data_IF_123989130168
#
_entry.id   IF_123989130168
#
_cell.length_a   1.000
_cell.length_b   1.000
_cell.length_c   1.000
_cell.angle_alpha   90.00
_cell.angle_beta   90.00
_cell.angle_gamma   90.00
#
_symmetry.space_group_name_H-M   'P 1'
#
loop_
_entity.id
_entity.type
_entity.pdbx_description
1 polymer ?
#
# COMPACT_ATOMS: atom_id res chain seq x y z
N UNK A 1 20.97 49.42 7.59
CA UNK A 1 21.63 47.87 7.20
C UNK A 1 21.10 46.82 7.93
N UNK A 2 21.31 46.81 8.77
CA UNK A 2 20.78 45.36 9.50
C UNK A 2 19.70 44.99 9.70
N UNK A 3 17.98 45.60 9.07
CA UNK A 3 17.00 45.28 9.52
C UNK A 3 16.69 44.01 7.49
N UNK A 4 17.48 44.52 6.18
CA UNK A 4 17.88 43.68 5.54
C UNK A 4 17.79 42.95 5.77
N UNK A 5 18.93 42.13 6.27
CA UNK A 5 20.01 40.72 6.96
C UNK A 5 18.88 39.77 7.20
N UNK A 6 18.08 40.28 8.05
CA UNK A 6 17.15 39.52 9.30
C UNK A 6 15.81 38.89 8.15
N UNK A 7 15.64 39.48 7.06
CA UNK A 7 14.58 39.50 6.27
C UNK A 7 14.93 38.35 5.12
N UNK A 8 16.29 38.06 4.56
CA UNK A 8 16.74 37.11 4.07
C UNK A 8 16.93 35.76 4.34
N UNK A 9 17.29 36.07 6.23
CA UNK A 9 17.45 34.35 6.69
C UNK A 9 16.10 33.88 7.13
N UNK A 10 15.13 34.96 7.18
CA UNK A 10 13.64 33.70 7.55
C UNK A 10 13.07 33.29 6.48
N UNK A 11 13.86 33.84 5.14
CA UNK A 11 13.43 33.53 3.61
C UNK A 11 14.11 32.08 3.31
N UNK A 12 15.47 31.69 3.73
CA UNK A 12 16.72 30.88 3.85
C UNK A 12 15.66 29.53 4.37
N UNK A 13 15.05 29.45 5.13
CA UNK A 13 14.92 28.70 6.29
C UNK A 13 13.82 27.94 5.37
N UNK A 14 12.92 28.30 4.46
CA UNK A 14 11.69 27.68 4.03
C UNK A 14 12.30 26.86 2.79
N UNK A 15 13.56 26.54 2.20
CA UNK A 15 14.05 25.96 1.01
C UNK A 15 14.55 24.69 1.62
N UNK A 16 14.45 24.54 3.24
CA UNK A 16 14.98 23.20 3.84
C UNK A 16 14.02 21.84 4.24
N UNK A 17 12.81 22.53 3.72
CA UNK A 17 11.29 21.56 4.20
C UNK A 17 11.14 20.59 3.10
N UNK A 18 12.33 19.27 2.92
CA UNK A 18 11.91 18.12 1.76
C UNK A 18 10.80 17.33 2.26
N UNK A 19 10.22 17.23 1.74
CA UNK A 19 8.71 16.09 1.74
C UNK A 19 9.37 14.71 1.94
N UNK A 20 9.16 14.48 2.89
CA UNK A 20 10.23 13.44 3.26
C UNK A 20 8.67 12.37 3.95
N UNK A 21 8.99 10.92 3.45
CA UNK A 21 7.95 9.69 4.36
C UNK A 21 8.86 8.88 5.09
N UNK A 22 8.63 8.09 6.44
CA UNK A 22 9.37 7.39 6.70
C UNK A 22 8.75 5.55 6.70
N UNK A 23 8.95 4.75 5.91
CA UNK A 23 8.80 3.60 6.33
C UNK A 23 9.22 2.51 6.27
N UNK A 24 9.00 2.11 7.90
CA UNK A 24 10.00 0.90 8.78
C UNK A 24 11.28 1.89 9.05
N UNK A 25 12.44 1.67 8.75
CA UNK A 25 13.72 2.76 8.96
C UNK A 25 14.51 3.48 7.96
N UNK A 26 13.36 3.34 6.77
CA UNK A 26 13.95 4.16 5.60
C UNK A 26 13.48 5.28 5.78
N UNK A 27 14.15 6.46 5.43
CA UNK A 27 13.50 7.87 5.07
C UNK A 27 13.51 7.79 3.81
N UNK A 28 12.19 8.27 2.78
CA UNK A 28 12.23 8.01 1.51
C UNK A 28 12.07 9.64 0.60
N UNK A 29 12.24 9.71 -0.22
CA UNK A 29 12.18 11.19 -1.02
C UNK A 29 10.94 10.99 -2.07
N UNK A 30 10.21 11.75 -2.57
CA UNK A 30 9.74 11.67 -3.82
C UNK A 30 10.09 11.00 -5.00
N UNK A 31 10.70 10.97 -5.55
CA UNK A 31 11.69 10.08 -6.58
C UNK A 31 11.74 8.70 -5.62
N UNK A 32 11.97 8.58 -5.12
CA UNK A 32 12.27 7.20 -4.75
C UNK A 32 10.95 6.51 -4.37
N UNK A 33 9.40 7.32 -4.43
CA UNK A 33 8.58 6.22 -3.64
C UNK A 33 8.01 5.36 -5.19
N UNK A 34 8.70 5.67 -6.04
CA UNK A 34 8.14 4.66 -7.41
C UNK A 34 9.57 4.46 -8.16
N UNK A 35 10.48 4.44 -7.00
CA UNK A 35 11.97 3.71 -7.96
C UNK A 35 11.88 1.83 -7.78
N UNK A 36 10.77 1.46 -8.10
CA UNK A 36 10.56 -0.10 -7.77
C UNK A 36 11.41 -0.72 -8.93
N UNK A 37 12.01 -2.02 -8.53
CA UNK A 37 12.66 -2.62 -9.86
C UNK A 37 11.67 -2.85 -10.51
N UNK A 38 11.75 -2.35 -12.16
CA UNK A 38 10.91 -2.84 -12.97
C UNK A 38 10.15 -4.27 -12.93
N UNK A 39 11.38 -5.74 -12.18
CA UNK A 39 10.72 -6.82 -12.10
C UNK A 39 9.62 -7.31 -11.48
N UNK A 40 9.92 -5.98 -10.17
CA UNK A 40 8.56 -6.13 -9.41
C UNK A 40 7.43 -5.67 -9.23
N UNK A 41 7.30 -4.49 -10.44
CA UNK A 41 6.25 -3.97 -11.28
C UNK A 41 5.69 -4.34 -11.85
N UNK A 42 4.00 -5.09 -11.71
CA UNK A 42 3.17 -5.81 -13.11
C UNK A 42 3.16 -5.07 -14.09
N UNK A 43 3.50 -5.51 -15.14
CA UNK A 43 3.45 -4.47 -16.62
C UNK A 43 2.36 -3.90 -16.61
N UNK A 44 1.13 -4.33 -16.43
CA UNK A 44 -0.34 -3.79 -16.35
C UNK A 44 -0.21 -2.32 -15.85
N UNK A 45 0.61 -2.53 -14.52
CA UNK A 45 0.39 -1.29 -13.67
C UNK A 45 1.40 -0.12 -14.06
N UNK A 46 2.65 -0.71 -14.68
CA UNK A 46 3.81 0.28 -15.65
C UNK A 46 2.98 2.11 -16.19
N UNK A 47 1.66 1.66 -16.65
CA UNK A 47 1.40 3.17 -17.48
C UNK A 47 1.00 3.67 -16.45
N UNK A 48 0.47 3.37 -15.24
CA UNK A 48 -0.54 4.27 -13.93
C UNK A 48 0.60 4.71 -12.97
N UNK A 49 1.94 3.83 -12.89
CA UNK A 49 2.78 4.45 -12.21
C UNK A 49 3.66 5.52 -12.73
N UNK A 50 3.86 5.17 -14.43
CA UNK A 50 4.83 6.28 -15.09
C UNK A 50 4.21 7.14 -14.82
N UNK A 51 2.95 7.72 -15.17
CA UNK A 51 2.05 9.00 -15.10
C UNK A 51 2.11 9.58 -13.30
N UNK A 52 1.93 8.60 -12.26
CA UNK A 52 1.90 8.62 -10.70
C UNK A 52 3.47 9.40 -11.15
N UNK A 53 4.81 8.74 -11.30
CA UNK A 53 5.87 9.36 -11.52
C UNK A 53 6.39 10.65 -12.01
N UNK A 54 5.70 11.02 -13.51
CA UNK A 54 5.94 12.34 -13.99
C UNK A 54 4.58 13.58 -12.71
N UNK A 55 3.65 12.68 -12.11
CA UNK A 55 3.40 13.95 -11.72
C UNK A 55 3.65 14.18 -10.09
N UNK A 56 4.62 13.26 -9.73
CA UNK A 56 5.42 13.98 -8.46
C UNK A 56 6.60 14.39 -8.87
N UNK A 57 7.62 13.99 -9.87
CA UNK A 57 8.79 14.78 -10.32
C UNK A 57 8.02 16.07 -11.02
N UNK A 58 7.23 16.32 -11.96
CA UNK A 58 6.54 17.62 -12.07
C UNK A 58 6.06 18.76 -10.63
N UNK A 59 5.72 17.77 -9.67
CA UNK A 59 5.75 18.47 -8.87
C UNK A 59 7.40 19.32 -7.81
N UNK A 60 8.38 18.56 -8.32
CA UNK A 60 9.47 19.25 -8.00
C UNK A 60 9.78 19.66 -6.15
N UNK A 61 9.20 18.70 -5.58
CA UNK A 61 9.23 18.35 -3.91
C UNK A 61 8.33 19.83 -3.64
N UNK A 62 7.76 20.50 -3.98
CA UNK A 62 6.62 21.20 -3.56
C UNK A 62 5.78 20.47 -2.67
N UNK A 63 5.24 20.60 -1.13
CA UNK A 63 4.59 20.05 -0.46
C UNK A 63 3.11 20.13 -1.14
N UNK A 64 2.55 21.76 -1.19
CA UNK A 64 1.54 21.85 -1.71
C UNK A 64 1.45 21.46 -3.25
N UNK A 65 2.18 20.82 -4.09
CA UNK A 65 1.75 20.45 -4.81
C UNK A 65 1.52 19.00 -5.32
N UNK A 66 2.06 18.31 -4.37
CA UNK A 66 2.57 17.25 -4.39
C UNK A 66 0.98 16.05 -3.51
N UNK A 67 0.33 17.15 -2.47
CA UNK A 67 -0.51 17.51 -1.90
C UNK A 67 -1.74 17.36 -2.25
N UNK A 68 -2.02 17.91 -3.87
CA UNK A 68 -2.91 17.58 -4.48
C UNK A 68 -3.69 16.07 -4.59
N UNK A 69 -5.21 16.29 -4.98
CA UNK A 69 -5.70 15.12 -4.71
C UNK A 69 -5.78 14.43 -5.91
N UNK A 70 -5.10 15.10 -6.88
CA UNK A 70 -5.22 14.65 -8.61
C UNK A 70 -3.43 14.25 -8.56
N UNK A 71 -2.62 14.67 -8.21
CA UNK A 71 -1.24 13.67 -7.15
C UNK A 71 -1.42 12.46 -6.76
N UNK A 72 -2.13 12.41 -5.51
CA UNK A 72 -2.72 11.38 -4.50
C UNK A 72 -3.20 10.57 -5.24
N UNK A 73 -4.38 10.84 -5.82
CA UNK A 73 -5.25 9.79 -6.43
C UNK A 73 -4.14 9.35 -8.05
N UNK A 74 -3.40 9.52 -8.74
CA UNK A 74 -2.52 9.14 -9.24
C UNK A 74 -1.51 8.25 -8.88
N UNK A 75 -1.06 8.50 -7.39
CA UNK A 75 -0.09 7.36 -6.39
C UNK A 75 -0.80 6.76 -6.26
N UNK A 76 -2.57 7.11 -6.11
CA UNK A 76 -3.03 5.75 -5.12
C UNK A 76 -3.43 5.16 -6.64
N UNK A 77 -3.82 5.28 -7.71
CA UNK A 77 -4.09 4.58 -8.63
C UNK A 77 -2.98 3.32 -9.04
N UNK A 78 -1.76 3.87 -8.73
CA UNK A 78 -0.19 2.80 -9.46
C UNK A 78 -0.46 1.95 -8.03
N UNK A 79 -0.59 2.51 -7.38
CA UNK A 79 -0.37 1.73 -5.37
C UNK A 79 -1.14 0.57 -5.48
N UNK A 80 -2.53 1.21 -5.96
CA UNK A 80 -4.34 0.05 -6.12
C UNK A 80 -3.86 -1.00 -7.24
N UNK A 81 -3.28 -0.35 -8.12
CA UNK A 81 -2.52 -1.72 -9.26
C UNK A 81 -1.64 -2.78 -8.50
N UNK A 82 -0.90 -2.37 -8.35
CA UNK A 82 0.46 -2.98 -7.49
C UNK A 82 -0.32 -3.92 -6.66
N UNK A 83 -1.28 -3.20 -5.57
CA UNK A 83 -1.85 -4.36 -4.61
C UNK A 83 -2.57 -5.59 -4.90
N UNK A 84 -3.47 -5.10 -6.25
CA UNK A 84 -4.29 -5.92 -6.72
C UNK A 84 -3.57 -7.21 -7.63
N UNK A 85 -2.38 -7.02 -8.04
CA UNK A 85 -1.84 -8.01 -8.77
C UNK A 85 -1.46 -8.59 -7.70
N UNK A 86 -0.17 -8.12 -6.58
CA UNK A 86 0.36 -8.77 -5.74
C UNK A 86 -0.86 -10.24 -4.77
N UNK A 87 -1.81 -9.53 -4.58
CA UNK A 87 -2.86 -10.25 -4.06
C UNK A 87 -3.41 -11.14 -5.63
N UNK A 88 -3.85 -10.92 -6.57
CA UNK A 88 -4.01 -11.80 -7.51
C UNK A 88 -2.64 -12.83 -7.88
N UNK A 89 -1.73 -12.70 -7.95
CA UNK A 89 -0.56 -13.84 -7.56
C UNK A 89 -0.48 -14.39 -6.50
N UNK A 90 -0.80 -13.55 -5.15
CA UNK A 90 -0.42 -14.45 -4.00
C UNK A 90 1.17 -14.65 -3.85
N UNK A 91 1.67 -13.51 -4.08
CA UNK A 91 3.12 -13.43 -4.29
C UNK A 91 3.55 -12.35 -2.84
N UNK A 92 4.74 -13.21 -2.27
CA UNK A 92 5.38 -12.27 -1.37
C UNK A 92 5.76 -11.02 -1.39
N UNK A 93 5.36 -9.96 -1.00
CA UNK A 93 5.85 -8.90 -1.18
C UNK A 93 7.40 -8.60 -0.69
N UNK A 94 8.23 -8.18 -1.94
CA UNK A 94 10.02 -8.34 -1.34
C UNK A 94 10.16 -7.03 -1.27
N UNK A 95 9.58 -5.78 -1.60
CA UNK A 95 9.84 -4.51 -1.57
C UNK A 95 8.57 -3.80 -0.81
N UNK A 96 9.05 -3.05 0.35
CA UNK A 96 7.79 -2.62 1.16
C UNK A 96 6.83 -1.59 0.68
N UNK A 97 7.50 -0.78 -0.63
CA UNK A 97 7.03 0.22 -1.45
C UNK A 97 5.73 -0.50 -2.59
N UNK A 98 5.79 -1.73 -2.54
CA UNK A 98 4.59 -1.98 -3.70
C UNK A 98 3.45 -2.13 -2.88
N UNK A 99 2.27 -1.92 -3.33
CA UNK A 99 1.06 -1.76 -2.86
C UNK A 99 0.97 -1.65 -1.44
N UNK A 100 1.97 -0.82 -0.96
CA UNK A 100 1.76 -0.44 0.27
C UNK A 100 0.55 1.05 1.18
N UNK A 101 0.01 -0.13 1.66
CA UNK A 101 -0.85 0.82 2.99
C UNK A 101 0.02 1.79 3.70
N UNK A 102 1.24 1.32 4.21
CA UNK A 102 1.86 2.36 5.17
C UNK A 102 2.33 3.52 4.30
N UNK A 103 3.03 3.20 3.33
CA UNK A 103 3.15 4.48 2.10
C UNK A 103 2.19 5.24 2.53
N UNK A 104 0.99 5.07 1.65
CA UNK A 104 -0.08 6.11 1.52
C UNK A 104 -0.62 6.47 2.88
N UNK A 105 -0.35 6.14 4.20
CA UNK A 105 -0.15 6.39 5.65
C UNK A 105 1.01 7.43 6.01
N UNK A 106 1.69 7.22 5.38
CA UNK A 106 3.22 8.47 5.56
C UNK A 106 2.73 9.55 4.73
N UNK A 107 2.74 9.28 3.54
CA UNK A 107 2.04 10.19 2.24
C UNK A 107 0.86 11.02 2.89
N UNK A 108 0.02 10.76 3.61
CA UNK A 108 -0.90 11.50 4.28
C UNK A 108 -0.10 12.36 4.91
N UNK A 109 0.72 12.00 6.12
CA UNK A 109 0.93 12.30 7.68
C UNK A 109 2.35 13.25 7.27
N UNK A 110 2.90 13.42 5.74
CA UNK A 110 3.96 14.29 5.27
C UNK A 110 3.12 15.37 4.76
N UNK A 111 2.11 14.77 3.86
CA UNK A 111 0.62 16.07 3.55
C UNK A 111 0.71 17.28 4.54
N UNK A 112 0.12 16.54 5.58
CA UNK A 112 -0.27 17.26 7.25
C UNK A 112 1.24 17.96 7.22
N UNK A 113 2.08 17.46 7.45
CA UNK A 113 3.25 18.29 8.04
C UNK A 113 4.33 19.42 7.23
N UNK A 114 4.44 19.21 6.08
CA UNK A 114 4.79 19.86 4.96
C UNK A 114 3.85 21.00 4.33
N UNK A 115 2.28 19.81 4.09
CA UNK A 115 1.61 20.45 3.12
C UNK A 115 0.36 21.83 3.86
N UNK A 116 0.45 21.32 5.06
CA UNK A 116 -0.77 21.53 5.76
C UNK A 116 -2.40 21.26 5.21
N UNK A 117 -2.26 20.02 4.36
CA UNK A 117 -3.36 19.43 3.29
C UNK A 117 -3.48 18.45 4.15
N UNK A 118 -5.35 18.41 4.59
CA UNK A 118 -5.42 16.76 5.62
C UNK A 118 -5.96 16.14 4.36
N UNK A 119 -5.39 15.24 3.60
CA UNK A 119 -5.78 14.00 3.38
C UNK A 119 -7.42 13.25 3.25
N UNK A 120 -8.31 12.57 3.14
CA UNK A 120 -9.27 11.98 3.66
C UNK A 120 -8.94 10.25 3.34
N UNK A 121 -9.15 9.91 4.37
CA UNK A 121 -8.84 8.52 4.67
C UNK A 121 -9.66 7.49 3.22
N UNK A 122 -10.22 7.83 2.62
CA UNK A 122 -10.60 7.04 1.18
C UNK A 122 -9.83 7.38 -0.12
N UNK A 123 -8.71 8.68 0.52
CA UNK A 123 -7.57 8.92 -0.98
C UNK A 123 -6.76 8.14 -0.45
N UNK A 124 -5.86 7.87 1.11
CA UNK A 124 -4.67 7.05 0.92
C UNK A 124 -5.65 5.72 1.39
N UNK A 125 -6.66 5.08 1.63
CA UNK A 125 -6.87 3.50 1.60
C UNK A 125 -6.79 3.22 0.00
N UNK A 126 -5.93 1.52 0.49
CA UNK A 126 -5.90 0.57 -0.87
C UNK A 126 -7.30 -0.32 -0.38
N UNK A 127 -8.00 -0.36 -1.43
CA UNK A 127 -9.12 -0.87 -1.19
C UNK A 127 -9.02 -2.90 -1.68
N UNK A 128 -9.18 -3.39 -1.12
CA UNK A 128 -9.31 -5.10 -1.61
C UNK A 128 -10.20 -5.63 -2.79
N UNK A 129 -9.70 -5.56 -3.66
CA UNK A 129 -10.53 -6.34 -4.79
C UNK A 129 -11.81 -6.83 -4.61
N UNK A 130 -12.77 -6.61 -5.35
CA UNK A 130 -14.14 -7.51 -5.09
C UNK A 130 -13.81 -8.82 -5.46
N UNK A 131 -13.36 -9.71 -5.63
CA UNK A 131 -12.59 -10.85 -6.19
C UNK A 131 -11.94 -11.33 -5.97
N UNK A 132 -11.46 -10.95 -4.21
CA UNK A 132 -10.75 -11.20 -3.12
C UNK A 132 -11.71 -12.38 -2.53
N UNK A 133 -11.67 -13.54 -2.28
CA UNK A 133 -12.02 -14.52 -1.33
C UNK A 133 -11.24 -14.40 0.41
N UNK A 134 -10.25 -13.81 0.52
CA UNK A 134 -9.33 -13.78 1.87
C UNK A 134 -8.36 -14.76 1.90
N UNK A 135 -7.52 -14.72 2.51
CA UNK A 135 -7.00 -15.90 3.46
C UNK A 135 -6.79 -17.20 3.31
N UNK A 136 -7.96 -17.24 3.85
CA UNK A 136 -8.74 -18.26 4.73
C UNK A 136 -9.60 -19.15 3.38
N UNK A 137 -9.77 -18.86 2.70
CA UNK A 137 -10.66 -19.38 1.86
C UNK A 137 -9.41 -20.38 0.71
N UNK A 138 -8.98 -21.39 1.30
CA UNK A 138 -8.67 -22.70 1.24
C UNK A 138 -9.93 -23.54 0.58
N UNK A 139 -9.84 -23.17 -0.61
CA UNK A 139 -10.42 -24.07 -1.86
C UNK A 139 -9.75 -24.86 -1.96
N UNK A 140 -9.84 -25.85 -0.74
CA UNK A 140 -10.05 -27.43 -0.66
C UNK A 140 -10.36 -27.84 -1.62
N UNK A 141 -9.33 -28.29 -2.75
CA UNK A 141 -10.02 -28.76 -4.50
C UNK A 141 -10.70 -30.02 -3.98
N UNK A 142 -11.39 -29.84 -4.83
CA UNK A 142 -12.38 -31.19 -4.73
C UNK A 142 -11.97 -32.54 -3.82
N UNK A 143 -10.97 -33.06 -4.69
CA UNK A 143 -9.90 -34.17 -3.54
C UNK A 143 -9.75 -33.88 -1.64
N UNK A 144 -9.36 -32.41 -1.69
CA UNK A 144 -9.10 -32.12 0.07
C UNK A 144 -10.68 -31.84 0.91
N UNK A 145 -11.24 -31.67 0.18
CA UNK A 145 -13.10 -31.80 0.67
C UNK A 145 -13.27 -33.15 1.19
N UNK A 146 -12.79 -33.92 -0.38
CA UNK A 146 -12.93 -35.67 0.13
C UNK A 146 -12.76 -36.14 1.61
N UNK A 147 -11.18 -35.79 1.24
CA UNK A 147 -10.45 -36.10 2.26
C UNK A 147 -10.93 -35.51 3.48
N UNK A 148 -11.49 -34.31 3.88
CA UNK A 148 -11.78 -33.52 4.76
C UNK A 148 -13.46 -34.29 5.68
N UNK A 149 -13.82 -34.36 4.64
CA UNK A 149 -15.49 -34.72 5.04
C UNK A 149 -15.23 -36.58 5.28
N UNK A 150 -14.28 -37.04 4.56
CA UNK A 150 -14.22 -38.57 4.57
C UNK A 150 -13.58 -38.78 6.43
N UNK A 151 -13.03 -38.35 6.58
CA UNK A 151 -12.27 -38.38 7.84
C UNK A 151 -13.00 -37.93 9.02
N UNK A 152 -13.75 -36.45 8.84
CA UNK A 152 -14.67 -36.44 9.69
C UNK A 152 -15.83 -37.57 10.00
N UNK A 153 -16.36 -37.70 8.79
CA UNK A 153 -17.27 -38.83 8.98
C UNK A 153 -17.47 -40.25 9.90
N UNK A 154 -15.84 -40.63 9.58
CA UNK A 154 -15.39 -42.09 9.93
C UNK A 154 -14.96 -41.10 11.27
N UNK A 155 -14.75 -40.28 11.65
CA UNK A 155 -14.27 -40.57 13.29
C UNK A 155 -15.95 -40.07 14.01
N UNK A 156 -16.83 -39.35 13.37
CA UNK A 156 -18.10 -38.92 13.76
C UNK A 156 -19.12 -40.06 14.47
N UNK A 157 -18.95 -41.07 12.87
CA UNK A 157 -19.58 -42.77 12.89
C UNK A 157 -19.07 -43.56 14.29
N UNK A 158 -17.32 -43.52 14.36
CA UNK A 158 -16.81 -44.23 15.28
C UNK A 158 -17.52 -43.60 17.01
N UNK A 159 -17.27 -42.20 16.76
CA UNK A 159 -17.86 -41.20 18.06
C UNK A 159 -19.06 -42.19 18.92
N UNK A 160 -20.46 -41.79 17.56
CA UNK A 160 -21.64 -42.63 17.92
C UNK A 160 -21.92 -43.97 18.28
N UNK A 161 -20.63 -44.82 17.58
CA UNK A 161 -20.85 -45.99 17.82
C UNK A 161 -20.20 -46.04 19.64
N UNK A 162 -18.88 -45.49 19.76
CA UNK A 162 -19.00 -45.75 21.03
C UNK A 162 -19.75 -44.81 22.06
N UNK A 163 -20.14 -43.90 21.83
CA UNK A 163 -21.51 -43.61 23.04
C UNK A 163 -22.59 -44.28 23.35
N UNK A 164 -22.98 -44.92 21.99
CA UNK A 164 -24.23 -46.12 21.89
C UNK A 164 -23.90 -47.42 22.67
N UNK A 165 -22.63 -47.68 22.89
CA UNK A 165 -22.08 -49.19 23.31
C UNK A 165 -21.37 -48.57 24.99
N UNK A 166 -21.63 -47.28 25.55
CA UNK A 166 -21.18 -47.18 27.15
C UNK A 166 -22.64 -47.17 27.51
N UNK A 167 -22.66 -48.46 28.21
CA UNK A 167 -24.16 -48.54 29.19
C UNK A 167 -23.31 -48.48 30.83
#
# INVERSE_FOLDING_TARGET
MLAFAAFFFLLAGRVFAEFSITLGQQVLFPPDFLAIPSSLVPSECGANCAAANQSIIGCNNNAACLCQSSVVDSLRGCQQCMFTQVIAKNEKVLDLRVGSSPLMAGYSTACLADGNVTLAANETALVLPASWDGPLDVILSTGGTVVAVGVGGVLGLAAILLLSNMQ
#
